data_IF_307118207565
#
_entry.id   IF_307118207565
#
_cell.length_a   1.000
_cell.length_b   1.000
_cell.length_c   1.000
_cell.angle_alpha   90.00
_cell.angle_beta   90.00
_cell.angle_gamma   90.00
#
_symmetry.space_group_name_H-M   'P 1'
#
loop_
_entity.id
_entity.type
_entity.pdbx_description
1 polymer ?
#
# COMPACT_ATOMS: atom_id res chain seq x y z
N UNK A 1 1.50 8.49 22.88
CA UNK A 1 0.80 7.97 21.92
C UNK A 1 1.28 7.75 20.48
N UNK A 2 2.44 8.71 20.47
CA UNK A 2 2.73 8.57 19.43
C UNK A 2 3.77 7.52 19.03
N UNK A 3 4.07 7.05 20.04
CA UNK A 3 4.73 5.51 20.02
C UNK A 3 3.98 4.52 18.68
N UNK A 4 2.50 4.59 19.83
CA UNK A 4 1.78 3.18 19.12
C UNK A 4 1.16 3.75 17.92
N UNK A 5 1.37 5.19 17.15
CA UNK A 5 1.14 5.20 15.69
C UNK A 5 1.99 4.73 14.95
N UNK A 6 3.39 5.23 15.38
CA UNK A 6 4.45 4.72 14.50
C UNK A 6 4.92 2.94 14.02
N UNK A 7 4.07 2.38 15.11
CA UNK A 7 4.09 1.02 14.84
C UNK A 7 3.19 0.43 14.22
N UNK A 8 1.95 1.02 14.13
CA UNK A 8 0.85 0.69 13.50
C UNK A 8 1.32 0.96 12.14
N UNK A 9 1.85 2.19 11.82
CA UNK A 9 2.74 2.27 10.81
C UNK A 9 3.39 1.60 9.74
N UNK A 10 4.35 1.01 10.59
CA UNK A 10 5.62 -0.03 10.59
C UNK A 10 4.93 -0.88 9.86
N UNK A 11 3.48 -1.53 10.68
CA UNK A 11 3.03 -2.49 10.27
C UNK A 11 2.38 -2.84 8.91
N UNK A 12 1.67 -1.75 8.72
CA UNK A 12 1.07 -1.45 7.42
C UNK A 12 1.96 -1.01 5.84
N UNK A 13 3.18 -0.88 6.45
CA UNK A 13 4.20 -0.78 5.51
C UNK A 13 4.71 -2.15 5.05
N UNK A 14 5.02 -2.88 6.06
CA UNK A 14 5.62 -4.07 5.85
C UNK A 14 4.49 -4.80 5.35
N UNK A 15 3.19 -5.02 5.85
CA UNK A 15 2.27 -5.81 4.48
C UNK A 15 2.02 -5.09 3.35
N UNK A 16 2.00 -4.16 2.74
CA UNK A 16 2.58 -3.62 1.73
C UNK A 16 3.87 -3.89 0.83
N UNK A 17 4.92 -4.07 1.59
CA UNK A 17 5.76 -4.54 1.28
C UNK A 17 5.61 -6.26 0.69
N UNK A 18 5.28 -7.37 1.63
CA UNK A 18 5.48 -8.50 1.11
C UNK A 18 4.48 -8.77 -0.07
N UNK A 19 3.34 -7.64 -0.89
CA UNK A 19 2.78 -7.52 -1.93
C UNK A 19 3.69 -7.09 -3.02
N UNK A 20 4.18 -6.14 -2.51
CA UNK A 20 5.23 -5.64 -3.83
C UNK A 20 6.27 -6.19 -4.16
N UNK A 21 6.88 -7.22 -3.11
CA UNK A 21 7.70 -7.97 -3.51
C UNK A 21 7.84 -8.97 -4.67
N UNK A 22 6.84 -9.60 -4.54
CA UNK A 22 6.24 -11.01 -5.96
C UNK A 22 6.02 -10.18 -6.82
N UNK A 23 5.68 -8.50 -6.69
CA UNK A 23 5.33 -7.80 -8.36
C UNK A 23 6.32 -7.46 -8.71
N UNK A 24 7.44 -7.18 -7.93
CA UNK A 24 8.45 -6.55 -8.37
C UNK A 24 9.99 -7.46 -8.68
N UNK A 25 9.70 -8.92 -8.11
CA UNK A 25 10.16 -9.80 -8.70
C UNK A 25 9.58 -10.25 -10.18
N UNK A 26 8.30 -10.10 -10.41
CA UNK A 26 8.05 -10.62 -12.09
C UNK A 26 8.14 -9.67 -12.80
N UNK A 27 8.64 -8.25 -11.78
CA UNK A 27 8.90 -6.77 -13.30
C UNK A 27 10.41 -7.05 -13.43
N UNK A 28 11.37 -7.90 -12.31
CA UNK A 28 12.30 -7.93 -12.60
C UNK A 28 12.87 -9.23 -13.71
N UNK A 29 12.21 -10.19 -13.65
CA UNK A 29 11.95 -10.95 -14.38
C UNK A 29 11.38 -10.92 -16.04
N UNK A 30 11.12 -10.23 -15.75
CA UNK A 30 10.25 -9.61 -17.14
C UNK A 30 9.49 -10.78 -17.53
N UNK A 31 8.29 -10.87 -16.62
CA UNK A 31 7.45 -12.08 -16.32
C UNK A 31 6.01 -11.24 -15.80
N UNK A 32 5.97 -10.00 -15.81
CA UNK A 32 4.98 -9.05 -15.46
C UNK A 32 3.93 -9.06 -16.16
N UNK A 33 2.56 -9.04 -16.05
CA UNK A 33 1.53 -8.56 -17.07
C UNK A 33 1.72 -6.78 -16.97
N UNK A 34 0.60 -6.75 -17.74
CA UNK A 34 0.09 -5.29 -17.96
C UNK A 34 -0.73 -4.67 -16.47
N UNK A 35 -1.43 -5.66 -16.12
CA UNK A 35 -2.25 -5.74 -14.66
C UNK A 35 -1.37 -5.70 -13.67
N UNK A 36 -0.43 -6.54 -13.24
CA UNK A 36 0.79 -6.82 -12.38
C UNK A 36 1.34 -5.51 -12.37
N UNK A 37 1.50 -4.66 -13.62
CA UNK A 37 2.93 -3.23 -13.74
C UNK A 37 1.55 -2.30 -12.94
N UNK A 38 0.41 -2.23 -13.06
CA UNK A 38 -0.54 -1.40 -13.05
C UNK A 38 -0.73 -1.91 -11.53
N UNK A 39 -0.37 -2.44 -10.60
CA UNK A 39 -0.61 -3.27 -9.45
C UNK A 39 0.34 -2.56 -8.44
N UNK A 40 1.55 -2.92 -9.17
CA UNK A 40 2.78 -2.62 -8.12
C UNK A 40 2.49 -0.74 -8.60
N UNK A 41 2.58 0.04 -9.38
CA UNK A 41 2.64 1.26 -9.19
C UNK A 41 1.67 1.77 -8.34
N UNK A 42 0.08 0.89 -7.95
CA UNK A 42 -0.81 1.25 -7.58
C UNK A 42 -0.08 0.76 -6.07
N UNK A 43 0.33 -0.20 -5.63
CA UNK A 43 0.66 -0.56 -4.09
C UNK A 43 2.62 0.56 -3.60
N UNK A 44 2.81 1.14 -4.67
CA UNK A 44 4.20 1.59 -4.82
C UNK A 44 3.47 3.42 -4.63
N UNK A 45 2.60 3.91 -4.97
CA UNK A 45 1.48 5.24 -4.69
C UNK A 45 1.09 4.99 -3.44
N UNK A 46 0.45 3.87 -2.80
CA UNK A 46 0.06 3.82 -1.64
C UNK A 46 1.12 3.84 -0.38
N UNK A 47 1.98 2.92 -0.53
CA UNK A 47 3.43 3.50 0.21
C UNK A 47 3.58 4.40 0.25
N UNK A 48 3.94 5.05 -1.01
CA UNK A 48 4.39 6.66 -0.73
C UNK A 48 3.07 7.51 0.16
N UNK A 49 2.11 7.50 -0.24
CA UNK A 49 0.68 8.20 0.30
C UNK A 49 0.65 8.25 1.71
N UNK A 50 0.92 6.52 2.28
CA UNK A 50 1.10 6.35 3.48
C UNK A 50 2.32 6.89 4.37
N UNK A 51 2.91 7.36 3.90
CA UNK A 51 4.50 7.62 4.71
C UNK A 51 3.97 9.36 4.56
N UNK A 52 3.56 9.71 3.50
CA UNK A 52 3.46 11.13 3.63
C UNK A 52 2.40 11.74 4.08
N UNK A 53 1.54 11.02 4.79
CA UNK A 53 0.46 11.29 5.35
C UNK A 53 1.10 11.20 6.56
N UNK A 54 1.92 12.39 7.37
CA UNK A 54 1.79 12.44 8.68
C UNK A 54 0.26 12.11 9.74
N UNK A 55 0.49 10.90 10.22
CA UNK A 55 -0.69 9.91 10.31
C UNK A 55 -0.73 10.87 12.03
N UNK A 56 0.58 11.91 12.27
CA UNK A 56 0.20 12.72 13.75
C UNK A 56 -0.80 13.54 13.46
N UNK A 57 -1.27 14.04 12.21
CA UNK A 57 -2.41 14.89 12.20
C UNK A 57 -4.09 14.29 11.50
N UNK A 58 -4.53 13.62 12.34
CA UNK A 58 -5.35 12.57 12.46
C UNK A 58 -6.36 13.29 12.80
N UNK A 59 -6.88 14.64 12.70
CA UNK A 59 -8.13 15.28 13.23
C UNK A 59 -8.53 15.77 12.04
N UNK A 60 -8.56 15.76 10.74
CA UNK A 60 -9.42 16.09 9.16
C UNK A 60 -9.53 14.89 8.68
N UNK A 61 -9.27 13.48 8.83
CA UNK A 61 -8.87 12.72 7.78
C UNK A 61 -9.79 11.51 7.70
N UNK A 62 -10.85 11.58 7.93
CA UNK A 62 -11.87 10.69 7.75
C UNK A 62 -12.04 9.90 6.44
N UNK A 63 -12.48 11.13 5.53
CA UNK A 63 -12.62 11.19 4.24
C UNK A 63 -11.58 10.83 3.94
N UNK A 64 -10.46 10.37 4.31
CA UNK A 64 -9.40 10.74 2.71
C UNK A 64 -8.46 9.27 3.69
N UNK A 65 -9.01 8.42 4.91
CA UNK A 65 -8.61 7.48 5.54
C UNK A 65 -9.07 6.21 4.54
N UNK A 66 -10.69 7.01 4.60
CA UNK A 66 -11.46 6.03 3.84
C UNK A 66 -10.88 6.00 2.35
N UNK A 67 -10.50 6.97 1.54
CA UNK A 67 -9.65 6.73 0.08
C UNK A 67 -8.83 5.71 0.24
N UNK A 68 -7.67 5.82 0.91
CA UNK A 68 -6.54 4.87 1.14
C UNK A 68 -6.73 3.38 1.68
N UNK A 69 -7.76 3.14 2.61
CA UNK A 69 -8.59 1.73 2.92
C UNK A 69 -9.35 1.25 1.89
N UNK A 70 -10.25 1.96 0.87
CA UNK A 70 -10.62 1.37 -0.16
C UNK A 70 -10.05 1.08 -1.16
N UNK A 71 -8.65 1.71 -1.24
CA UNK A 71 -6.99 1.56 -2.50
C UNK A 71 -6.90 0.32 -1.98
N UNK A 72 -6.05 0.68 -0.75
CA UNK A 72 -5.64 -0.48 -0.30
C UNK A 72 -6.68 -2.38 -0.59
N UNK A 73 -8.24 -2.29 -0.28
CA UNK A 73 -8.62 -3.22 -0.55
C UNK A 73 -9.05 -3.75 -1.75
N UNK A 74 -9.26 -2.97 -2.32
CA UNK A 74 -9.32 -3.01 -3.74
C UNK A 74 -7.85 -3.48 -4.64
N UNK A 75 -7.21 -3.15 -4.09
CA UNK A 75 -5.32 -3.48 -4.59
C UNK A 75 -5.40 -5.24 -4.77
N UNK A 76 -5.22 -5.38 -2.72
CA UNK A 76 -5.33 -6.44 -2.11
C UNK A 76 -6.18 -7.34 -2.77
N UNK A 77 -7.50 -7.26 -3.19
CA UNK A 77 -8.44 -8.31 -3.96
C UNK A 77 -8.25 -8.83 -5.51
N UNK A 78 -7.39 -7.51 -5.83
CA UNK A 78 -6.93 -7.32 -7.10
C UNK A 78 -5.72 -8.95 -7.49
N UNK A 79 -5.05 -9.04 -6.32
CA UNK A 79 -3.72 -10.05 -5.92
C UNK A 79 -4.30 -11.55 -5.56
N UNK A 80 -5.57 -11.46 -4.73
CA UNK A 80 -5.94 -12.34 -4.10
C UNK A 80 -6.67 -13.37 -5.28
N UNK A 81 -6.49 -13.34 -6.33
CA UNK A 81 -7.02 -14.07 -7.82
C UNK A 81 -5.57 -14.94 -8.00
N UNK A 82 -4.69 -14.82 -7.66
CA UNK A 82 -3.17 -16.02 -7.66
C UNK A 82 -3.51 -16.66 -6.71
#
# INVERSE_FOLDING_TARGET
MQAAMRVLQFYVIQIASEHIAPLQDAVDLEITTEEETSLLEAWNKYRVLLNRVDTSVALGTKLFVTHITVTAITISKVQNVY
#
